data_IF_811400268715
#
_entry.id   IF_811400268715
#
_cell.length_a   1.000
_cell.length_b   1.000
_cell.length_c   1.000
_cell.angle_alpha   90.00
_cell.angle_beta   90.00
_cell.angle_gamma   90.00
#
_symmetry.space_group_name_H-M   'P 1'
#
loop_
_entity.id
_entity.type
_entity.pdbx_description
1 polymer ?
#
# COMPACT_ATOMS: atom_id res chain seq x y z
N UNK A 1 -51.68 -43.76 -2.02
CA UNK A 1 -50.61 -43.45 -0.74
C UNK A 1 -49.78 -44.54 -0.65
N UNK A 2 -48.78 -44.78 -1.30
CA UNK A 2 -47.64 -45.04 -0.87
C UNK A 2 -46.37 -44.86 -1.65
N UNK A 3 -45.56 -43.84 -0.35
CA UNK A 3 -44.57 -42.98 -1.39
C UNK A 3 -43.66 -43.92 -0.97
N UNK A 4 -42.55 -44.33 -2.62
CA UNK A 4 -41.28 -44.92 -2.31
C UNK A 4 -40.43 -43.24 -2.60
N UNK A 5 -39.19 -43.55 -1.79
CA UNK A 5 -37.82 -42.67 -2.19
C UNK A 5 -37.02 -42.85 -1.20
N UNK A 6 -36.19 -43.72 -0.87
CA UNK A 6 -34.75 -43.94 0.10
C UNK A 6 -34.21 -43.36 -0.75
N UNK A 7 -33.49 -42.13 -0.86
CA UNK A 7 -32.12 -42.15 -1.53
C UNK A 7 -31.42 -40.71 -1.00
N UNK A 8 -30.08 -40.50 -0.19
CA UNK A 8 -29.35 -39.68 0.01
C UNK A 8 -28.99 -39.09 1.33
N UNK A 9 -29.10 -39.69 2.03
CA UNK A 9 -27.68 -39.36 3.36
C UNK A 9 -26.85 -37.88 2.69
N UNK A 10 -26.56 -37.73 3.82
CA UNK A 10 -25.41 -36.57 3.76
C UNK A 10 -24.49 -36.25 3.03
N UNK A 11 -24.69 -35.31 2.75
CA UNK A 11 -23.95 -34.27 1.99
C UNK A 11 -23.88 -33.14 3.15
N UNK A 12 -22.98 -33.38 4.19
CA UNK A 12 -22.40 -32.53 5.27
C UNK A 12 -21.15 -31.82 4.82
N UNK A 13 -21.01 -30.47 4.52
CA UNK A 13 -19.40 -30.42 4.76
C UNK A 13 -18.81 -30.24 2.97
N UNK A 14 -17.74 -29.53 2.87
CA UNK A 14 -16.53 -28.95 1.92
C UNK A 14 -17.40 -29.01 0.35
N UNK A 15 -17.28 -27.93 -0.23
CA UNK A 15 -16.05 -27.04 -0.35
C UNK A 15 -16.56 -25.83 -0.54
N UNK A 16 -16.49 -24.65 0.53
CA UNK A 16 -16.19 -23.22 0.69
C UNK A 16 -14.68 -22.98 0.12
N UNK A 17 -14.78 -23.42 -1.41
CA UNK A 17 -12.90 -22.96 -2.20
C UNK A 17 -13.16 -21.25 -2.36
N UNK A 18 -13.55 -20.71 -0.99
CA UNK A 18 -12.43 -19.61 -1.42
C UNK A 18 -11.20 -20.04 -1.13
N UNK A 19 -11.10 -20.40 -1.77
CA UNK A 19 -8.89 -20.49 -2.47
C UNK A 19 -8.08 -18.96 -1.59
N UNK A 20 -8.21 -18.77 -0.56
CA UNK A 20 -7.50 -17.90 -0.23
C UNK A 20 -6.18 -17.84 -0.01
N UNK A 21 -5.46 -18.31 -1.44
CA UNK A 21 -3.96 -17.97 -1.23
C UNK A 21 -3.45 -16.81 -0.48
N UNK A 22 -2.88 -17.11 0.43
CA UNK A 22 -2.13 -15.79 1.35
C UNK A 22 -1.43 -15.45 0.01
N UNK A 23 -1.86 -14.62 -0.80
CA UNK A 23 -0.89 -14.01 -1.80
C UNK A 23 0.40 -13.61 -0.95
N UNK A 24 1.51 -13.78 -0.69
CA UNK A 24 2.73 -13.60 0.29
C UNK A 24 2.67 -11.91 -0.10
N UNK A 25 2.46 -11.51 0.97
CA UNK A 25 2.02 -9.69 1.45
C UNK A 25 3.10 -9.34 0.86
N UNK A 26 3.12 -8.09 0.85
CA UNK A 26 3.97 -7.48 0.69
C UNK A 26 5.56 -7.55 1.50
N UNK A 27 6.26 -7.31 0.96
CA UNK A 27 7.91 -8.18 2.34
C UNK A 27 8.94 -6.74 2.49
N UNK A 28 8.78 -5.50 1.60
CA UNK A 28 9.89 -4.69 1.50
C UNK A 28 9.31 -3.25 1.38
N UNK A 29 8.91 -2.76 2.53
CA UNK A 29 8.56 -0.93 1.94
C UNK A 29 10.17 -0.32 1.09
N UNK A 30 10.64 0.44 0.68
CA UNK A 30 11.77 1.47 0.66
C UNK A 30 11.28 2.22 -0.53
N UNK A 31 11.83 3.74 -0.08
CA UNK A 31 11.29 4.47 -0.49
C UNK A 31 12.54 5.62 -0.30
N UNK A 32 12.93 6.06 -1.07
CA UNK A 32 14.00 7.43 -1.02
C UNK A 32 13.36 8.96 -1.63
N UNK A 33 14.11 10.12 -0.97
CA UNK A 33 13.94 11.48 -1.85
C UNK A 33 14.81 11.60 -2.84
N UNK A 34 14.57 12.37 -3.97
CA UNK A 34 15.82 13.16 -4.68
C UNK A 34 16.60 14.09 -3.93
N UNK A 35 16.32 14.00 -2.79
CA UNK A 35 17.39 14.97 -1.98
C UNK A 35 16.95 15.31 -0.94
N UNK A 36 18.37 14.98 0.33
CA UNK A 36 17.54 15.21 1.61
C UNK A 36 17.52 16.68 2.49
N UNK A 37 17.87 17.72 2.10
CA UNK A 37 17.72 18.71 1.85
C UNK A 37 17.11 19.54 0.69
N UNK A 38 15.89 20.23 0.95
CA UNK A 38 15.20 20.57 -0.22
C UNK A 38 15.58 22.23 -0.14
N UNK A 39 15.51 23.31 -1.48
CA UNK A 39 14.88 24.64 -0.96
C UNK A 39 13.44 25.11 -0.80
N UNK A 40 13.15 25.93 -0.76
CA UNK A 40 12.02 26.48 -0.60
C UNK A 40 11.50 26.96 -1.87
N UNK A 41 10.48 26.25 -2.49
CA UNK A 41 9.96 25.99 -3.48
C UNK A 41 10.25 25.29 -4.56
N UNK A 42 11.72 24.67 -4.22
CA UNK A 42 11.83 23.40 -5.11
C UNK A 42 10.76 22.22 -4.91
N UNK A 43 10.90 21.42 -6.23
CA UNK A 43 10.26 20.08 -5.74
C UNK A 43 11.18 18.81 -5.78
N UNK A 44 10.52 18.23 -4.86
CA UNK A 44 11.04 16.95 -4.08
C UNK A 44 10.88 15.91 -4.56
N UNK A 45 11.07 14.73 -5.66
CA UNK A 45 10.85 13.78 -5.66
C UNK A 45 10.38 12.35 -5.07
N UNK A 46 9.81 11.69 -4.94
CA UNK A 46 9.42 10.60 -4.14
C UNK A 46 9.87 9.07 -4.89
N UNK A 47 10.67 8.17 -4.75
CA UNK A 47 11.05 7.49 -5.61
C UNK A 47 11.19 5.84 -4.66
N UNK A 48 9.57 5.44 -4.86
CA UNK A 48 9.33 3.72 -4.39
C UNK A 48 9.97 3.02 -5.09
N UNK A 49 11.08 2.48 -4.27
CA UNK A 49 12.21 0.90 -4.28
C UNK A 49 11.53 -0.31 -3.64
N UNK A 50 10.17 -0.36 -3.48
CA UNK A 50 9.57 -1.49 -2.65
C UNK A 50 9.26 -2.40 -3.97
N UNK A 51 9.74 -4.05 -3.18
CA UNK A 51 9.39 -5.07 -3.73
C UNK A 51 8.23 -5.77 -3.41
N UNK A 52 8.11 -7.02 -4.06
CA UNK A 52 6.90 -7.10 -3.64
C UNK A 52 5.30 -7.02 -3.49
N UNK A 53 5.16 -5.90 -4.77
CA UNK A 53 3.59 -5.41 -3.95
C UNK A 53 3.07 -4.88 -5.34
N UNK A 54 1.54 -4.91 -4.64
CA UNK A 54 0.64 -5.05 -6.12
C UNK A 54 0.20 -3.51 -6.35
N UNK A 55 0.38 -2.77 -4.83
CA UNK A 55 -0.37 -1.15 -4.83
C UNK A 55 0.00 -0.40 -3.81
N UNK A 56 0.34 0.50 -4.37
CA UNK A 56 0.89 1.98 -3.18
C UNK A 56 0.28 3.00 -2.82
N UNK A 57 0.38 3.63 -1.54
CA UNK A 57 -0.18 4.46 -1.42
C UNK A 57 0.59 5.60 -0.68
N UNK A 58 1.09 6.82 -1.24
CA UNK A 58 1.48 7.99 -0.64
C UNK A 58 0.97 8.98 0.43
N UNK A 59 1.36 9.13 1.37
CA UNK A 59 0.60 10.42 2.01
C UNK A 59 1.57 11.24 1.99
N UNK A 60 1.42 12.73 1.91
CA UNK A 60 2.23 13.67 1.58
C UNK A 60 1.83 14.38 2.68
N UNK A 61 3.21 15.46 3.18
CA UNK A 61 3.13 16.33 4.53
C UNK A 61 2.24 17.35 4.56
N UNK A 62 0.93 17.29 3.47
CA UNK A 62 0.13 18.28 3.29
C UNK A 62 -1.28 17.14 3.64
N UNK A 63 -0.99 16.40 3.67
CA UNK A 63 -2.34 15.31 3.98
C UNK A 63 -2.70 14.41 2.72
N UNK A 64 -2.49 15.48 1.73
CA UNK A 64 -2.46 14.55 0.33
C UNK A 64 -2.60 13.47 0.22
N UNK A 65 -2.85 12.49 -0.47
CA UNK A 65 -2.19 10.93 -1.20
C UNK A 65 -2.30 11.19 -2.32
N UNK A 66 -1.05 10.19 -2.98
CA UNK A 66 -0.94 9.68 -4.63
C UNK A 66 -0.76 8.40 -4.09
N UNK A 67 -1.40 7.44 -5.48
CA UNK A 67 -0.97 5.81 -6.05
C UNK A 67 -0.04 5.72 -7.06
N UNK A 68 0.36 6.81 -7.75
CA UNK A 68 1.87 6.70 -8.75
C UNK A 68 2.95 6.19 -7.96
N UNK A 69 3.54 5.18 -8.80
CA UNK A 69 5.02 4.80 -8.15
C UNK A 69 5.42 5.16 -7.67
N UNK A 70 5.88 6.67 -8.44
CA UNK A 70 6.84 7.95 -7.68
C UNK A 70 6.05 8.64 -7.84
N UNK A 71 5.96 9.49 -6.89
CA UNK A 71 5.29 11.14 -6.45
C UNK A 71 5.93 12.19 -6.02
N UNK A 72 5.63 13.74 -6.25
CA UNK A 72 6.64 14.70 -6.34
C UNK A 72 5.58 15.74 -4.99
N UNK A 73 6.23 16.40 -3.90
CA UNK A 73 5.76 17.32 -3.37
C UNK A 73 6.67 18.55 -3.52
N UNK A 74 5.82 19.73 -3.72
CA UNK A 74 6.46 21.09 -3.42
C UNK A 74 6.29 21.98 -2.10
N UNK A 75 7.06 21.95 -1.37
CA UNK A 75 6.74 22.63 -0.10
C UNK A 75 6.42 24.10 -0.17
N UNK A 76 5.76 24.36 0.96
CA UNK A 76 5.39 25.92 0.87
C UNK A 76 6.04 26.30 1.95
N UNK A 77 6.94 25.96 2.87
CA UNK A 77 7.67 26.57 3.79
C UNK A 77 8.91 25.54 4.36
N UNK A 78 9.27 26.06 5.50
CA UNK A 78 10.84 25.50 5.65
C UNK A 78 10.62 25.11 7.03
N UNK A 79 11.38 23.98 7.47
CA UNK A 79 11.01 23.08 8.16
C UNK A 79 10.97 21.30 7.70
N UNK A 80 11.16 20.84 8.56
CA UNK A 80 11.22 18.91 8.64
C UNK A 80 9.76 18.81 8.10
N UNK A 81 9.69 17.59 6.56
CA UNK A 81 8.50 17.53 6.12
C UNK A 81 8.39 16.07 6.29
N UNK A 82 7.74 15.20 6.50
CA UNK A 82 7.55 13.72 6.99
C UNK A 82 6.42 13.10 5.90
N UNK A 83 7.19 11.71 5.33
CA UNK A 83 6.33 11.35 3.74
C UNK A 83 5.95 9.85 4.75
N UNK A 84 4.48 9.23 4.21
CA UNK A 84 4.34 7.75 4.48
C UNK A 84 4.35 7.14 3.28
N UNK A 85 4.76 5.95 2.61
CA UNK A 85 4.54 4.95 1.76
C UNK A 85 4.45 3.89 2.26
N UNK A 86 2.85 3.72 2.06
CA UNK A 86 2.31 2.37 2.50
C UNK A 86 2.37 1.36 0.83
N UNK A 87 2.10 0.20 1.37
CA UNK A 87 2.32 -0.43 -0.46
C UNK A 87 0.96 -1.40 0.54
N UNK A 88 0.95 -2.78 -0.68
CA UNK A 88 -0.33 -3.13 -0.53
C UNK A 88 -0.23 -4.73 -1.16
N UNK A 89 -0.38 -6.23 -0.67
CA UNK A 89 -0.80 -7.07 -2.02
C UNK A 89 -1.44 -7.51 -2.50
N UNK A 90 -2.18 -6.33 -2.42
CA UNK A 90 -3.45 -6.42 -3.38
C UNK A 90 -3.87 -4.89 -3.64
N UNK A 91 -4.86 -4.94 -4.72
CA UNK A 91 -5.38 -3.43 -5.20
C UNK A 91 -6.35 -2.91 -3.68
N UNK A 92 -6.81 -3.44 -2.99
CA UNK A 92 -7.74 -3.42 -2.16
C UNK A 92 -6.70 -2.88 -0.63
N UNK A 93 -5.28 -2.56 -1.13
CA UNK A 93 -4.81 -2.26 0.86
C UNK A 93 -5.34 -3.17 1.92
N UNK A 94 -5.89 -4.47 1.54
CA UNK A 94 -5.89 -5.23 2.95
C UNK A 94 -5.14 -5.59 3.70
N UNK A 95 -3.50 -5.87 3.08
CA UNK A 95 -2.43 -6.28 4.18
C UNK A 95 -1.35 -5.57 3.37
N UNK A 96 -1.49 -4.32 4.41
CA UNK A 96 -0.24 -3.64 4.13
C UNK A 96 1.04 -3.14 5.09
N UNK A 97 2.20 -3.07 4.63
CA UNK A 97 3.49 -2.43 5.61
C UNK A 97 3.23 -1.09 4.95
N UNK A 98 4.31 -0.46 6.14
CA UNK A 98 4.41 1.33 5.64
C UNK A 98 5.61 1.80 6.26
N UNK A 99 5.87 2.51 5.47
CA UNK A 99 7.69 3.05 6.28
C UNK A 99 6.93 4.72 6.57
N UNK A 100 7.88 5.66 7.07
CA UNK A 100 7.98 7.20 6.92
C UNK A 100 9.20 7.59 7.21
N UNK A 101 9.88 8.40 6.43
CA UNK A 101 10.87 9.14 6.46
C UNK A 101 10.70 10.37 6.22
N UNK A 102 12.12 11.07 6.71
CA UNK A 102 11.50 12.88 6.85
C UNK A 102 12.97 13.18 5.89
N UNK A 103 12.27 14.81 5.00
CA UNK A 103 13.61 15.34 4.63
C UNK A 103 13.15 17.21 5.10
N UNK A 104 14.21 17.57 4.88
CA UNK A 104 14.44 18.88 5.63
C UNK A 104 14.36 20.17 4.29
N UNK A 105 13.32 21.38 4.89
CA UNK A 105 13.17 22.50 3.90
C UNK A 105 14.33 23.44 4.15
N UNK A 106 14.71 24.37 3.52
CA UNK A 106 15.78 25.65 3.55
C UNK A 106 15.24 26.43 2.75
N UNK A 107 16.06 28.19 3.23
CA UNK A 107 15.50 29.18 2.26
C UNK A 107 17.12 28.55 1.47
#
# INVERSE_FOLDING_TARGET
MRRILAALSIVCLFLIGTSCTKTKGPKEVCFYFSKSTIKLGDTVYLFNCSKNMVSNLWILPDGSTDDSRHSAFKPTGTGTYSVWLRIGGDYAMTDTIGKSQTFTVVN
#
